data_IF_735392017141
#
_entry.id   IF_735392017141
#
_cell.length_a   1.000
_cell.length_b   1.000
_cell.length_c   1.000
_cell.angle_alpha   90.00
_cell.angle_beta   90.00
_cell.angle_gamma   90.00
#
_symmetry.space_group_name_H-M   'P 1'
#
loop_
_entity.id
_entity.type
_entity.pdbx_description
1 polymer ?
#
# COMPACT_ATOMS: atom_id res chain seq x y z
N UNK A 1 9.45 -19.50 26.99
CA UNK A 1 9.06 -19.11 25.97
C UNK A 1 7.87 -19.97 25.07
N UNK A 2 8.38 -21.14 24.56
CA UNK A 2 7.01 -22.18 24.15
C UNK A 2 5.89 -22.07 24.85
N UNK A 3 5.71 -22.10 25.90
CA UNK A 3 4.84 -22.12 27.29
C UNK A 3 3.54 -20.75 27.08
N UNK A 4 4.64 -19.97 27.05
CA UNK A 4 3.87 -18.58 26.79
C UNK A 4 3.40 -18.79 25.67
N UNK A 5 3.98 -18.75 24.74
CA UNK A 5 3.00 -18.65 23.16
C UNK A 5 2.27 -19.26 23.25
N UNK A 6 2.46 -20.64 23.90
CA UNK A 6 0.87 -21.60 24.14
C UNK A 6 -0.35 -20.73 24.80
N UNK A 7 0.29 -20.27 26.49
CA UNK A 7 -1.02 -19.57 26.38
C UNK A 7 -1.70 -19.04 26.23
N UNK A 8 -1.05 -17.61 25.16
CA UNK A 8 -1.65 -16.70 24.30
C UNK A 8 -2.23 -17.44 23.51
N UNK A 9 -1.84 -18.25 22.78
CA UNK A 9 -2.46 -18.79 21.62
C UNK A 9 -3.95 -20.10 22.63
N UNK A 10 -4.15 -20.14 23.72
CA UNK A 10 -5.00 -20.95 24.21
C UNK A 10 -6.26 -19.91 24.81
N UNK A 11 -5.76 -18.83 25.32
CA UNK A 11 -6.19 -17.62 25.75
C UNK A 11 -7.23 -17.04 24.30
N UNK A 12 -6.67 -16.79 23.65
CA UNK A 12 -7.08 -16.59 22.24
C UNK A 12 -8.34 -17.35 21.65
N UNK A 13 -7.93 -18.71 21.83
CA UNK A 13 -8.94 -20.01 21.40
C UNK A 13 -10.30 -19.86 22.10
N UNK A 14 -10.36 -19.75 23.41
CA UNK A 14 -11.81 -19.37 24.32
C UNK A 14 -12.60 -18.33 23.91
N UNK A 15 -12.01 -16.87 23.75
CA UNK A 15 -12.57 -15.68 23.14
C UNK A 15 -12.85 -16.10 21.90
N UNK A 16 -12.21 -16.76 20.95
CA UNK A 16 -12.82 -17.16 19.62
C UNK A 16 -14.08 -18.12 19.50
N UNK A 17 -14.00 -19.06 20.95
CA UNK A 17 -15.42 -19.89 20.52
C UNK A 17 -16.64 -19.31 21.44
N UNK A 18 -16.55 -18.26 22.15
CA UNK A 18 -17.37 -17.80 22.80
C UNK A 18 -18.21 -16.53 22.13
N UNK A 19 -17.57 -16.26 21.03
CA UNK A 19 -18.43 -14.98 19.50
C UNK A 19 -19.02 -14.98 18.71
N UNK A 20 -18.87 -16.83 18.38
CA UNK A 20 -19.96 -16.95 17.37
C UNK A 20 -19.53 -16.21 15.73
N UNK A 21 -18.49 -16.09 15.42
CA UNK A 21 -18.17 -14.75 14.30
C UNK A 21 -18.08 -15.78 13.28
N UNK A 22 -18.89 -15.75 12.06
CA UNK A 22 -18.71 -16.13 10.96
C UNK A 22 -17.31 -16.09 10.45
N UNK A 23 -16.78 -18.02 10.23
CA UNK A 23 -15.46 -18.05 9.47
C UNK A 23 -15.15 -17.14 9.07
N UNK A 24 -16.25 -16.43 7.80
CA UNK A 24 -15.36 -15.49 6.85
C UNK A 24 -14.66 -14.35 7.28
N UNK A 25 -15.06 -14.04 8.58
CA UNK A 25 -14.30 -12.91 9.24
C UNK A 25 -12.73 -12.94 9.84
N UNK A 26 -12.54 -14.15 9.93
CA UNK A 26 -11.17 -14.52 10.51
C UNK A 26 -10.13 -14.83 9.33
N UNK A 27 -10.58 -15.13 8.09
CA UNK A 27 -9.93 -15.56 7.10
C UNK A 27 -9.35 -14.56 6.74
N UNK A 28 -9.91 -12.86 6.54
CA UNK A 28 -9.88 -11.84 5.95
C UNK A 28 -8.35 -11.32 6.84
N UNK A 29 -8.19 -11.59 8.04
CA UNK A 29 -7.05 -11.06 8.74
C UNK A 29 -6.07 -11.59 8.45
N UNK A 30 -5.99 -13.29 7.89
CA UNK A 30 -5.15 -14.28 8.06
C UNK A 30 -4.26 -13.89 6.35
N UNK A 31 -5.19 -13.59 5.77
CA UNK A 31 -4.90 -13.41 4.28
C UNK A 31 -4.30 -11.77 4.02
N UNK A 32 -4.34 -10.79 5.13
CA UNK A 32 -3.29 -9.44 4.91
C UNK A 32 -2.37 -9.97 6.02
N UNK A 33 -2.19 -10.98 6.56
CA UNK A 33 -0.84 -11.29 7.44
C UNK A 33 -0.24 -11.63 6.47
N UNK A 34 -0.95 -12.89 5.56
CA UNK A 34 0.04 -13.59 4.59
C UNK A 34 0.43 -12.79 2.97
N UNK A 35 -0.03 -11.32 3.10
CA UNK A 35 0.63 -10.44 2.07
C UNK A 35 1.65 -9.71 2.50
N UNK A 36 1.67 -9.56 3.59
CA UNK A 36 2.99 -8.58 4.33
C UNK A 36 3.92 -9.31 4.67
N UNK A 37 3.96 -11.00 4.67
CA UNK A 37 5.12 -11.53 4.91
C UNK A 37 5.15 -12.13 3.46
N UNK A 38 5.01 -12.18 2.31
CA UNK A 38 4.88 -12.44 0.95
C UNK A 38 4.65 -13.95 1.00
N UNK A 39 3.94 -14.46 1.94
CA UNK A 39 3.72 -16.20 1.58
C UNK A 39 3.09 -15.90 0.53
N UNK A 40 3.44 -17.24 0.07
CA UNK A 40 2.87 -18.07 -1.54
C UNK A 40 1.15 -18.99 -0.74
N UNK A 41 0.48 -18.59 -1.41
CA UNK A 41 -0.75 -19.33 -1.63
C UNK A 41 -0.40 -20.51 -0.99
N UNK A 42 -0.04 -21.52 -1.67
CA UNK A 42 0.43 -23.18 -0.70
C UNK A 42 0.89 -22.93 1.06
N UNK A 43 1.70 -22.12 1.24
CA UNK A 43 1.91 -22.13 2.70
C UNK A 43 0.90 -21.63 3.37
N UNK A 44 0.59 -20.62 3.03
CA UNK A 44 -0.37 -19.92 3.79
C UNK A 44 -1.76 -20.86 3.94
N UNK A 45 -2.16 -21.59 3.00
CA UNK A 45 -3.45 -22.79 2.95
C UNK A 45 -3.12 -23.59 3.93
N UNK A 46 -1.45 -23.86 3.78
CA UNK A 46 -0.83 -25.30 5.33
C UNK A 46 -1.18 -24.37 6.17
N UNK A 47 -0.60 -23.39 6.46
CA UNK A 47 -0.75 -22.49 7.94
C UNK A 47 -1.91 -22.26 8.29
N UNK A 48 -3.33 -22.11 7.57
CA UNK A 48 -4.74 -21.74 8.05
C UNK A 48 -5.51 -22.98 8.08
N UNK A 49 -5.09 -23.85 7.54
CA UNK A 49 -5.73 -25.29 7.68
C UNK A 49 -4.90 -25.89 8.84
N UNK A 50 -3.49 -25.57 9.59
CA UNK A 50 -3.11 -25.70 10.80
C UNK A 50 -3.93 -25.42 11.93
N UNK A 51 -4.21 -23.89 11.72
CA UNK A 51 -4.75 -23.04 12.82
C UNK A 51 -6.01 -23.69 12.96
N UNK A 52 -6.44 -23.77 11.77
CA UNK A 52 -8.23 -24.30 12.30
C UNK A 52 -8.55 -25.72 12.44
N UNK A 53 -7.55 -26.51 12.12
CA UNK A 53 -7.55 -27.81 12.95
C UNK A 53 -7.25 -27.57 14.66
N UNK A 54 -6.46 -26.44 14.96
CA UNK A 54 -6.11 -26.74 16.21
C UNK A 54 -7.00 -26.07 17.34
N UNK A 55 -7.67 -24.77 16.22
CA UNK A 55 -8.76 -24.24 16.85
C UNK A 55 -10.14 -25.41 16.91
N UNK A 56 -9.70 -26.84 16.50
CA UNK A 56 -11.00 -27.35 16.85
C UNK A 56 -12.13 -27.04 15.57
N UNK A 57 -11.90 -26.52 14.54
CA UNK A 57 -13.14 -25.89 13.59
C UNK A 57 -12.88 -27.47 12.53
N UNK A 58 -11.55 -27.64 12.08
CA UNK A 58 -11.61 -28.69 11.28
C UNK A 58 -11.33 -29.92 12.12
N UNK A 59 -11.81 -31.35 11.43
CA UNK A 59 -11.56 -32.73 12.34
C UNK A 59 -10.99 -33.78 11.34
N UNK A 60 -9.45 -34.04 11.65
CA UNK A 60 -8.66 -35.15 10.71
C UNK A 60 -10.31 -36.59 10.73
N UNK A 61 -11.49 -36.50 11.40
CA UNK A 61 -12.38 -38.06 10.84
C UNK A 61 -13.09 -37.66 10.09
N UNK A 62 -13.39 -36.38 9.45
CA UNK A 62 -14.44 -35.83 8.30
C UNK A 62 -13.20 -36.47 6.97
N UNK A 63 -13.24 -37.41 6.37
CA UNK A 63 -11.96 -37.93 5.38
C UNK A 63 -13.61 -37.10 4.31
N UNK A 64 -14.54 -36.48 4.02
CA UNK A 64 -14.94 -35.84 2.95
C UNK A 64 -14.73 -34.09 3.18
N UNK A 65 -14.63 -33.68 4.72
CA UNK A 65 -13.74 -32.37 5.06
C UNK A 65 -12.27 -32.15 5.04
N UNK A 66 -11.62 -33.13 4.83
CA UNK A 66 -9.87 -33.19 4.65
C UNK A 66 -9.77 -32.20 3.12
N UNK A 67 -11.08 -31.65 2.70
CA UNK A 67 -10.53 -30.17 2.15
C UNK A 67 -10.28 -29.19 3.03
N UNK A 68 -8.79 -29.49 3.08
CA UNK A 68 -7.86 -28.40 3.79
C UNK A 68 -8.15 -27.25 3.04
N UNK A 69 -7.47 -26.00 3.28
CA UNK A 69 -8.05 -24.79 3.11
C UNK A 69 -6.91 -24.82 1.55
N UNK A 70 -7.91 -24.45 0.33
CA UNK A 70 -7.02 -24.84 -0.77
C UNK A 70 -6.49 -23.78 -1.43
N UNK A 71 -5.74 -23.55 -2.15
CA UNK A 71 -4.92 -22.73 -3.06
C UNK A 71 -5.52 -21.40 -3.17
N UNK A 72 -6.89 -22.03 -3.62
CA UNK A 72 -7.57 -21.47 -4.36
C UNK A 72 -8.44 -20.71 -3.74
N UNK A 73 -8.72 -20.90 -2.65
CA UNK A 73 -9.76 -20.41 -1.56
C UNK A 73 -8.74 -19.51 -1.03
N UNK A 74 -7.08 -19.45 -0.47
CA UNK A 74 -6.59 -17.97 0.06
C UNK A 74 -6.69 -17.24 -1.26
N UNK A 75 -6.52 -18.03 -2.91
CA UNK A 75 -6.31 -17.03 -3.77
C UNK A 75 -7.33 -16.18 -4.06
N UNK A 76 -8.82 -16.33 -3.73
CA UNK A 76 -10.01 -16.07 -4.07
C UNK A 76 -10.16 -14.68 -2.72
N UNK A 77 -10.10 -15.15 -1.50
CA UNK A 77 -9.68 -14.27 -0.29
C UNK A 77 -8.66 -13.04 -0.53
N UNK A 78 -8.02 -13.41 -1.41
CA UNK A 78 -6.85 -12.50 -1.07
C UNK A 78 -7.23 -11.47 -2.76
N UNK A 79 -7.97 -11.49 -3.60
CA UNK A 79 -8.65 -11.32 -4.77
C UNK A 79 -9.69 -10.02 -4.04
N UNK A 80 -9.90 -10.57 -3.12
CA UNK A 80 -11.95 -9.61 -2.39
C UNK A 80 -10.68 -8.92 -1.36
N UNK A 81 -9.74 -9.31 -0.94
CA UNK A 81 -9.13 -8.25 0.15
C UNK A 81 -8.49 -7.37 -0.33
N UNK A 82 -8.33 -7.63 -1.78
CA UNK A 82 -7.48 -6.42 -2.82
C UNK A 82 -8.33 -5.11 -3.15
N UNK A 83 -9.38 -5.79 -3.51
CA UNK A 83 -10.79 -5.62 -4.85
C UNK A 83 -11.37 -4.75 -3.57
N UNK A 84 -11.41 -4.83 -2.03
CA UNK A 84 -12.34 -4.22 -0.74
C UNK A 84 -11.23 -2.76 -0.35
N UNK A 85 -10.05 -3.07 -0.76
CA UNK A 85 -8.64 -1.98 -0.35
C UNK A 85 -8.83 -0.83 -1.79
N UNK A 86 -9.10 -1.58 -2.93
CA UNK A 86 -8.87 -0.59 -3.49
C UNK A 86 -10.23 0.22 -3.90
N UNK A 87 -11.08 -0.21 -3.65
CA UNK A 87 -12.65 0.57 -3.89
C UNK A 87 -12.36 1.15 -2.47
N UNK A 88 -12.02 1.23 -1.17
CA UNK A 88 -11.84 2.36 -0.72
C UNK A 88 -10.38 3.09 -0.99
N UNK A 89 -10.01 2.89 -1.53
CA UNK A 89 -8.78 3.84 -1.91
C UNK A 89 -9.63 5.14 -3.19
N UNK A 90 -10.03 4.58 -4.02
CA UNK A 90 -10.55 5.06 -5.19
C UNK A 90 -11.52 5.94 -4.62
N UNK A 91 -12.08 5.51 -3.58
CA UNK A 91 -13.73 6.53 -2.87
C UNK A 91 -12.95 7.49 -2.30
N UNK A 92 -11.57 7.44 -1.70
CA UNK A 92 -10.69 8.31 -1.14
C UNK A 92 -10.17 9.21 -2.00
N UNK A 93 -9.16 8.91 -3.31
CA UNK A 93 -9.00 9.54 -4.15
C UNK A 93 -9.41 10.64 -5.03
N UNK A 94 -11.01 10.26 -5.13
CA UNK A 94 -11.54 11.81 -5.52
C UNK A 94 -12.39 12.86 -4.94
N UNK A 95 -11.58 12.97 -3.61
CA UNK A 95 -11.84 13.90 -2.67
C UNK A 95 -10.81 14.65 -2.43
N UNK A 96 -9.66 14.14 -2.22
CA UNK A 96 -8.37 14.89 -2.89
C UNK A 96 -8.02 15.31 -3.83
N UNK A 97 -7.83 16.85 -3.96
CA UNK A 97 -7.48 17.18 -5.69
C UNK A 97 -5.84 16.44 -5.69
N UNK A 98 -6.42 16.09 -7.16
CA UNK A 98 -5.13 14.99 -7.32
C UNK A 98 -4.09 15.65 -7.94
N UNK A 99 -2.74 15.94 -7.60
CA UNK A 99 -1.97 17.22 -8.17
C UNK A 99 -1.03 15.86 -9.20
N UNK A 100 -1.02 16.66 -10.24
CA UNK A 100 0.00 16.23 -11.30
C UNK A 100 1.09 16.63 -11.87
N UNK A 101 2.12 16.36 -11.19
CA UNK A 101 3.88 17.08 -11.80
C UNK A 101 4.08 17.05 -13.24
N UNK A 102 4.05 17.65 -14.20
CA UNK A 102 4.26 17.98 -15.25
C UNK A 102 5.70 18.36 -15.78
N UNK A 103 6.92 17.40 -16.16
CA UNK A 103 8.32 17.63 -16.37
C UNK A 103 8.24 17.96 -17.74
N UNK A 104 8.36 19.21 -18.23
CA UNK A 104 7.94 19.83 -19.68
C UNK A 104 9.47 19.54 -20.21
N UNK A 105 10.81 19.21 -19.51
CA UNK A 105 11.89 19.33 -20.04
C UNK A 105 12.91 20.28 -20.48
N UNK A 106 11.88 21.59 -20.21
CA UNK A 106 12.49 22.77 -20.56
C UNK A 106 13.32 23.18 -19.50
N UNK A 107 15.00 23.48 -20.04
CA UNK A 107 15.90 23.89 -19.63
C UNK A 107 16.27 25.53 -19.77
N UNK A 108 16.00 26.24 -19.64
CA UNK A 108 15.78 27.39 -19.85
C UNK A 108 17.27 28.57 -19.56
N UNK A 109 17.70 29.07 -20.56
CA UNK A 109 19.44 29.61 -20.43
C UNK A 109 18.91 31.00 -19.89
N UNK A 110 19.65 31.16 -19.13
CA UNK A 110 19.34 32.68 -18.94
C UNK A 110 21.37 33.21 -18.95
N UNK A 111 21.45 34.75 -19.49
CA UNK A 111 22.44 35.17 -19.53
C UNK A 111 22.81 36.15 -17.57
N UNK A 112 23.80 35.52 -17.18
CA UNK A 112 24.45 36.45 -16.24
C UNK A 112 25.17 37.58 -16.11
N UNK A 113 25.79 38.59 -16.01
CA UNK A 113 27.34 39.18 -16.19
C UNK A 113 27.47 38.91 -14.46
N UNK A 114 28.96 38.37 -14.01
CA UNK A 114 29.40 38.38 -13.35
C UNK A 114 30.93 38.83 -13.04
N UNK A 115 31.28 39.64 -12.52
CA UNK A 115 32.33 40.54 -12.52
C UNK A 115 33.41 40.53 -14.44
N UNK A 116 32.50 41.16 -15.12
CA UNK A 116 32.66 41.51 -16.59
C UNK A 116 32.46 39.99 -17.47
N UNK A 117 32.44 39.16 -16.64
CA UNK A 117 32.45 37.88 -17.12
C UNK A 117 31.01 37.13 -17.46
N UNK A 118 30.34 36.59 -18.71
CA UNK A 118 29.22 36.43 -19.12
C UNK A 118 29.19 34.41 -18.30
N UNK A 119 28.16 34.55 -17.70
CA UNK A 119 27.86 33.11 -16.97
C UNK A 119 26.27 32.57 -17.45
N UNK A 120 26.40 31.54 -17.63
CA UNK A 120 25.47 30.81 -18.14
C UNK A 120 24.72 30.00 -16.90
N UNK A 121 23.80 30.53 -16.74
CA UNK A 121 22.75 29.78 -15.83
C UNK A 121 21.83 29.07 -16.42
N UNK A 122 21.64 27.01 -15.87
CA UNK A 122 20.17 26.64 -16.46
C UNK A 122 18.97 26.35 -15.67
N UNK A 123 18.29 26.93 -15.61
CA UNK A 123 17.31 26.45 -15.00
C UNK A 123 16.48 25.85 -15.18
N UNK A 124 15.50 24.29 -14.31
CA UNK A 124 14.77 23.46 -14.98
C UNK A 124 13.31 23.54 -14.06
N UNK A 125 12.03 23.91 -15.24
CA UNK A 125 10.86 24.30 -14.71
C UNK A 125 10.29 23.22 -15.10
N UNK A 126 9.01 22.67 -14.05
CA UNK A 126 8.39 21.95 -13.37
C UNK A 126 7.33 22.47 -12.89
N UNK A 127 6.04 22.17 -14.08
CA UNK A 127 4.54 22.21 -13.86
C UNK A 127 3.73 21.91 -12.86
N UNK A 128 2.66 21.91 -11.81
CA UNK A 128 2.41 21.67 -11.47
C UNK A 128 0.75 21.57 -11.60
N UNK A 129 -0.24 20.87 -11.53
CA UNK A 129 -1.24 20.55 -12.74
C UNK A 129 -2.46 19.74 -11.62
N UNK A 130 -3.84 20.54 -12.09
CA UNK A 130 -4.79 19.60 -10.94
C UNK A 130 -5.11 18.54 -12.43
N UNK A 131 -5.54 17.35 -11.53
CA UNK A 131 -6.41 16.07 -12.68
C UNK A 131 -7.65 16.20 -11.50
N UNK A 132 -8.58 15.27 -12.15
CA UNK A 132 -8.48 15.55 -13.67
C UNK A 132 -9.05 16.68 -14.21
N UNK A 133 -8.16 16.99 -15.52
CA UNK A 133 -8.43 18.01 -16.36
C UNK A 133 -6.99 18.71 -16.28
N UNK A 134 -5.95 18.64 -16.54
CA UNK A 134 -5.08 19.18 -16.34
C UNK A 134 -4.87 20.75 -16.20
N UNK A 135 -5.78 21.39 -15.26
CA UNK A 135 -5.75 22.55 -14.84
C UNK A 135 -4.39 23.35 -14.51
N UNK A 136 -3.50 23.89 -15.05
CA UNK A 136 -2.71 24.68 -14.44
C UNK A 136 -2.58 25.14 -12.94
N UNK A 137 -2.09 24.47 -11.83
CA UNK A 137 -2.00 25.53 -10.67
C UNK A 137 -0.77 26.17 -10.55
N UNK A 138 0.39 25.97 -10.96
CA UNK A 138 1.87 26.48 -10.88
C UNK A 138 3.26 26.10 -11.42
N UNK A 139 4.07 26.81 -11.19
CA UNK A 139 5.25 26.11 -11.40
C UNK A 139 6.49 26.08 -10.69
N UNK A 140 7.43 25.33 -10.56
CA UNK A 140 8.50 25.50 -9.71
C UNK A 140 9.98 25.79 -10.90
N UNK A 141 10.84 26.62 -10.44
CA UNK A 141 11.73 26.77 -11.34
C UNK A 141 13.01 26.85 -10.44
N UNK A 142 14.04 26.02 -10.82
CA UNK A 142 15.12 25.35 -9.78
C UNK A 142 16.38 24.98 -10.69
N UNK A 143 17.65 26.06 -10.70
CA UNK A 143 18.93 26.03 -10.46
C UNK A 143 19.59 25.29 -11.08
N UNK A 144 19.32 23.83 -10.27
CA UNK A 144 19.71 22.63 -10.56
C UNK A 144 19.13 21.45 -10.15
N UNK A 145 19.16 20.51 -11.25
CA UNK A 145 18.08 19.33 -11.65
C UNK A 145 18.90 18.52 -10.57
N UNK A 146 18.73 18.54 -9.19
CA UNK A 146 19.04 17.62 -8.14
C UNK A 146 17.69 17.22 -7.14
N UNK A 147 17.32 15.58 -7.35
CA UNK A 147 15.81 15.11 -7.00
C UNK A 147 15.94 15.91 -5.76
N UNK A 148 16.65 16.59 -4.47
CA UNK A 148 16.85 16.68 -3.59
C UNK A 148 16.03 18.30 -3.53
N UNK A 149 16.57 18.84 -4.23
CA UNK A 149 16.37 20.46 -4.64
C UNK A 149 14.83 20.24 -5.26
N UNK A 150 14.94 19.63 -5.50
CA UNK A 150 13.43 19.29 -6.90
C UNK A 150 12.68 18.96 -5.77
N UNK A 151 12.89 18.71 -4.83
CA UNK A 151 12.08 17.72 -4.08
C UNK A 151 11.21 18.71 -3.06
N UNK A 152 11.95 19.75 -2.75
CA UNK A 152 12.33 20.78 -1.27
C UNK A 152 11.39 21.81 -1.91
N UNK A 153 11.27 22.27 -3.31
CA UNK A 153 11.10 23.29 -3.87
C UNK A 153 9.24 22.99 -4.01
N UNK A 154 8.98 21.78 -4.26
CA UNK A 154 8.37 21.28 -5.09
C UNK A 154 7.11 21.04 -3.29
N UNK A 155 7.44 21.04 -2.63
CA UNK A 155 6.88 20.38 -0.95
C UNK A 155 6.79 22.11 -0.80
N UNK A 156 7.81 22.85 -0.64
CA UNK A 156 7.46 24.36 -0.39
C UNK A 156 6.30 25.06 -1.30
N UNK A 157 6.15 24.68 -2.21
CA UNK A 157 4.78 25.15 -3.14
C UNK A 157 3.66 24.24 -2.96
N UNK A 158 3.76 22.77 -2.37
CA UNK A 158 2.27 22.59 -2.11
C UNK A 158 1.85 22.73 -0.15
N UNK A 159 3.05 23.49 0.48
CA UNK A 159 2.52 24.02 1.95
C UNK A 159 2.35 25.13 2.00
N UNK A 160 3.08 25.99 1.08
CA UNK A 160 2.65 27.69 1.77
C UNK A 160 1.48 28.10 0.60
N UNK A 161 1.01 27.26 -0.39
CA UNK A 161 -0.50 27.83 -0.79
C UNK A 161 -1.60 26.85 0.13
#
# INVERSE_FOLDING_TARGET
MLQLMRAIVEGEKEKLKKKGLPVVTKVLAAVRTLDRFGISDRAGAAIVSAVLQDVGIISENNVLNVVGVDRNKIRRERTKARTTLLSQLVVKDYDYGQFGLYFNGRKDRSLLMEDNRRKVIIEEHISLVEEPGSEYIGHVSVNFGRAQIIGNHIYSFLVMC
#
